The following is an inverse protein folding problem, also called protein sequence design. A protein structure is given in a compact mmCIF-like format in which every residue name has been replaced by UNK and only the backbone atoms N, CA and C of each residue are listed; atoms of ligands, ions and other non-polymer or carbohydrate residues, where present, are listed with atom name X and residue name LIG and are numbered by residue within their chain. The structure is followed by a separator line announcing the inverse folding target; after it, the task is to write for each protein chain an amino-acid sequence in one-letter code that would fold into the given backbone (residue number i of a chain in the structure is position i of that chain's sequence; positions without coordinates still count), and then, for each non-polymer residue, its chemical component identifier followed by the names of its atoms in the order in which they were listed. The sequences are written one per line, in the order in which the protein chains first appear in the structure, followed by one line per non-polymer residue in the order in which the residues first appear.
data_IF_193192807593
#
_entry.id   IF_193192807593
#
_cell.length_a   1.000
_cell.length_b   1.000
_cell.length_c   1.000
_cell.angle_alpha   90.00
_cell.angle_beta   90.00
_cell.angle_gamma   90.00
#
_symmetry.space_group_name_H-M   'P 1'
#
loop_
_entity.id
_entity.type
_entity.pdbx_description
1 polymer ?
#
# COMPACT_ATOMS: atom_id res chain seq x y z
N UNK A 1 6.06 11.14 10.89
CA UNK A 1 6.25 10.07 9.79
C UNK A 1 4.64 10.16 8.79
N UNK A 2 4.59 10.49 7.21
CA UNK A 2 3.67 10.15 6.52
C UNK A 2 4.44 8.81 5.37
N UNK A 3 2.96 8.54 5.41
CA UNK A 3 3.24 6.60 4.68
C UNK A 3 1.88 6.76 3.49
N UNK A 4 2.15 6.86 2.13
CA UNK A 4 1.37 6.99 1.07
C UNK A 4 1.15 5.13 0.97
N UNK A 5 0.11 4.71 1.06
CA UNK A 5 -0.93 3.86 0.55
C UNK A 5 -1.51 3.44 -0.72
N UNK A 6 -0.82 2.93 -2.06
CA UNK A 6 -1.21 2.85 -3.64
C UNK A 6 -2.51 2.00 -3.40
N UNK A 7 -3.96 2.20 -2.92
CA UNK A 7 -4.87 1.78 -2.38
C UNK A 7 -5.62 3.09 -1.97
N UNK A 8 -7.16 2.94 -2.22
CA UNK A 8 -8.30 3.93 -1.54
C UNK A 8 -8.66 2.58 -0.47
N UNK A 9 -8.65 1.48 -0.44
CA UNK A 9 -9.23 0.72 0.23
C UNK A 9 -8.90 0.95 1.66
N UNK A 10 -10.40 0.91 2.65
CA UNK A 10 -9.64 1.20 4.23
C UNK A 10 -8.88 0.32 5.01
N UNK A 11 -9.06 -0.94 4.42
CA UNK A 11 -8.44 -2.03 4.91
C UNK A 11 -7.12 -2.13 4.74
N UNK A 12 -6.81 -2.09 3.12
CA UNK A 12 -5.34 -1.77 3.01
C UNK A 12 -4.64 -0.78 3.79
N UNK A 13 -5.01 0.70 4.21
CA UNK A 13 -4.76 1.67 4.66
C UNK A 13 -4.47 1.24 6.01
N UNK A 14 -5.70 1.05 6.83
CA UNK A 14 -5.12 0.49 8.18
C UNK A 14 -4.25 -0.47 8.10
N UNK A 15 -4.18 -1.79 7.42
CA UNK A 15 -3.11 -2.56 7.48
C UNK A 15 -1.92 -2.04 7.75
N UNK A 16 -1.59 -1.14 6.90
CA UNK A 16 0.17 -0.70 6.54
C UNK A 16 -0.11 0.21 7.69
N UNK A 17 -0.83 0.79 8.50
CA UNK A 17 -0.80 1.80 9.45
C UNK A 17 -0.50 0.74 10.89
N UNK A 18 -1.19 -0.40 11.05
CA UNK A 18 -0.87 -0.92 12.14
C UNK A 18 0.49 -1.52 11.79
N UNK A 19 1.22 -2.31 10.88
CA UNK A 19 2.25 -2.79 10.27
C UNK A 19 3.53 -1.53 11.04
N UNK A 20 3.44 -0.30 10.64
CA UNK A 20 4.27 0.83 10.19
C UNK A 20 4.10 1.35 11.99
N UNK A 21 2.56 1.03 12.71
CA UNK A 21 2.77 1.51 14.43
C UNK A 21 3.79 0.17 14.97
N UNK A 22 3.18 -0.86 14.84
CA UNK A 22 4.28 -2.20 15.44
C UNK A 22 6.21 -1.90 15.26
N UNK A 23 6.59 -1.23 13.98
CA UNK A 23 7.51 -1.29 14.08
C UNK A 23 8.23 0.20 14.33
N UNK A 24 7.38 1.56 14.74
CA UNK A 24 7.66 2.72 14.77
C UNK A 24 6.57 3.20 15.86
N UNK A 25 6.59 2.75 17.32
CA UNK A 25 5.45 3.10 18.25
C UNK A 25 5.58 4.07 18.80
N UNK A 26 6.31 5.05 18.65
CA UNK A 26 6.97 6.25 19.26
C UNK A 26 6.87 7.32 18.17
N UNK A 27 6.26 6.99 16.65
CA UNK A 27 6.27 8.02 15.83
C UNK A 27 5.00 8.34 15.51
N UNK A 28 4.78 9.49 15.61
CA UNK A 28 3.22 10.26 14.86
C UNK A 28 3.40 9.34 13.40
N UNK A 29 2.19 8.92 13.19
CA UNK A 29 2.11 8.06 11.82
C UNK A 29 0.43 8.83 11.10
N UNK A 30 0.90 9.18 9.89
CA UNK A 30 -0.27 9.67 9.06
C UNK A 30 -0.09 8.78 7.90
N UNK A 31 -1.05 7.80 7.52
CA UNK A 31 -0.90 6.66 6.71
C UNK A 31 -2.61 7.38 5.81
N UNK A 32 -2.00 7.38 4.45
CA UNK A 32 -3.08 8.22 3.27
C UNK A 32 -3.23 6.84 2.04
N UNK A 33 -4.59 7.23 1.22
CA UNK A 33 -4.93 6.50 0.09
C UNK A 33 -4.39 7.06 -0.97
N UNK A 34 -3.74 6.64 -1.74
CA UNK A 34 -3.56 7.37 -3.00
C UNK A 34 -4.01 6.38 -4.28
N UNK A 35 -4.99 7.14 -5.25
CA UNK A 35 -5.38 6.41 -6.77
C UNK A 35 -4.13 6.41 -7.80
N UNK A 36 -3.42 5.55 -8.02
CA UNK A 36 -2.76 5.09 -8.93
C UNK A 36 -2.74 3.80 -10.05
N UNK A 37 -2.95 3.65 -10.96
CA UNK A 37 -2.73 2.77 -11.41
C UNK A 37 -1.76 1.74 -11.36
N UNK A 38 -1.99 0.00 -11.67
CA UNK A 38 -1.10 -0.01 -11.63
C UNK A 38 -0.18 -1.24 -12.44
N UNK A 39 -0.67 -0.65 -13.79
CA UNK A 39 -0.32 -1.03 -15.31
C UNK A 39 0.33 -2.63 -15.51
N UNK A 40 -0.54 -3.22 -14.68
CA UNK A 40 -1.01 -4.54 -14.94
C UNK A 40 -2.69 -4.93 -14.62
N UNK A 41 -3.22 -5.92 -15.76
CA UNK A 41 -4.73 -6.67 -15.28
C UNK A 41 -4.90 -6.35 -14.04
N UNK A 42 -6.28 -6.33 -14.19
CA UNK A 42 -6.53 -5.96 -12.63
C UNK A 42 -7.06 -7.29 -11.79
N UNK A 43 -7.05 -7.99 -12.48
CA UNK A 43 -6.46 -9.66 -11.83
C UNK A 43 -5.03 -9.91 -12.21
N UNK A 44 -4.03 -10.02 -11.80
CA UNK A 44 -2.73 -10.43 -11.88
C UNK A 44 -3.14 -11.83 -11.82
N UNK A 45 -2.37 -12.61 -13.26
CA UNK A 45 -2.57 -14.33 -12.72
C UNK A 45 -1.37 -15.15 -12.71
N UNK A 46 -0.62 -14.07 -12.12
CA UNK A 46 1.01 -14.61 -11.92
C UNK A 46 1.35 -13.86 -10.74
N UNK A 47 2.62 -14.47 -9.95
CA UNK A 47 2.90 -13.79 -8.69
C UNK A 47 4.29 -12.61 -9.41
N UNK A 48 5.08 -12.72 -10.46
CA UNK A 48 5.38 -11.77 -11.39
C UNK A 48 4.72 -10.59 -11.71
N UNK A 49 3.71 -10.67 -12.30
CA UNK A 49 2.83 -9.66 -12.67
C UNK A 49 2.13 -8.86 -11.22
N UNK A 50 1.92 -10.08 -10.29
CA UNK A 50 1.14 -9.34 -8.65
C UNK A 50 2.18 -8.21 -8.39
N UNK A 51 3.17 -8.60 -7.97
CA UNK A 51 4.73 -8.02 -7.59
C UNK A 51 4.98 -6.59 -8.61
N UNK A 52 4.73 -6.82 -9.98
CA UNK A 52 4.74 -5.56 -10.80
C UNK A 52 4.08 -4.36 -10.47
N UNK A 53 2.44 -5.08 -10.57
CA UNK A 53 1.58 -4.24 -10.02
C UNK A 53 1.79 -3.34 -8.95
N UNK A 54 2.17 -4.34 -7.65
CA UNK A 54 2.50 -3.40 -6.57
C UNK A 54 3.68 -2.76 -6.45
N UNK A 55 4.64 -2.53 -7.18
CA UNK A 55 5.62 -2.22 -7.30
C UNK A 55 5.32 -0.52 -8.08
N UNK A 56 4.38 -0.74 -9.07
CA UNK A 56 3.89 0.68 -9.61
C UNK A 56 2.95 1.51 -9.32
N UNK A 57 2.50 1.04 -7.71
CA UNK A 57 1.51 1.82 -6.84
C UNK A 57 2.67 2.50 -5.83
N UNK A 58 3.68 2.05 -6.00
CA UNK A 58 4.29 2.65 -4.58
C UNK A 58 5.01 3.52 -5.37
#
# INVERSE_FOLDING_TARGET
MRVAVGSLNPVRIAAAAAGFAAVWPAESLECDGCRVASGVGDQPMSNIESIRGARTRA
#
